data_IF_390110987912
#
_entry.id   IF_390110987912
#
_cell.length_a   1.000
_cell.length_b   1.000
_cell.length_c   1.000
_cell.angle_alpha   90.00
_cell.angle_beta   90.00
_cell.angle_gamma   90.00
#
_symmetry.space_group_name_H-M   'P 1'
#
loop_
_entity.id
_entity.type
_entity.pdbx_description
1 polymer ?
#
# COMPACT_ATOMS: atom_id res chain seq x y z
N UNK A 1 20.41 -8.62 37.54
CA UNK A 1 19.63 -7.91 38.53
C UNK A 1 19.38 -6.36 39.46
N UNK A 2 20.63 -6.16 39.62
CA UNK A 2 21.12 -4.73 40.51
C UNK A 2 20.32 -3.39 40.18
N UNK A 3 20.19 -3.53 38.72
CA UNK A 3 19.56 -2.09 37.93
C UNK A 3 18.05 -2.24 38.50
N UNK A 4 17.37 -3.62 38.64
CA UNK A 4 15.66 -3.42 39.00
C UNK A 4 15.79 -3.17 40.30
N UNK A 5 16.61 -3.60 41.25
CA UNK A 5 16.59 -3.50 42.75
C UNK A 5 16.56 -2.00 42.79
N UNK A 6 17.85 -1.30 42.17
CA UNK A 6 17.79 0.06 42.42
C UNK A 6 16.78 1.08 42.29
N UNK A 7 16.15 0.47 40.94
CA UNK A 7 14.74 1.03 39.99
C UNK A 7 13.61 1.13 41.41
N UNK A 8 13.33 -0.27 41.99
CA UNK A 8 12.41 -0.80 42.79
C UNK A 8 12.80 -0.25 43.85
N UNK A 9 13.56 0.24 44.93
CA UNK A 9 14.38 1.22 45.93
C UNK A 9 13.89 2.63 45.67
N UNK A 10 13.95 3.15 44.40
CA UNK A 10 14.18 4.94 44.50
C UNK A 10 12.61 4.90 44.02
N UNK A 11 11.73 4.68 43.40
CA UNK A 11 10.69 4.50 42.51
C UNK A 11 9.74 3.64 42.97
N UNK A 12 9.72 2.32 43.83
CA UNK A 12 8.89 1.60 44.41
C UNK A 12 8.31 0.68 42.97
N UNK A 13 6.35 0.38 43.25
CA UNK A 13 6.48 -0.31 41.95
C UNK A 13 6.28 0.21 40.71
N UNK A 14 6.19 1.52 40.71
CA UNK A 14 6.72 2.67 39.56
C UNK A 14 7.72 2.38 38.60
N UNK A 15 8.93 2.07 39.81
CA UNK A 15 10.15 1.95 39.22
C UNK A 15 10.23 0.91 38.09
N UNK A 16 9.20 -0.06 38.31
CA UNK A 16 9.08 -1.62 37.51
C UNK A 16 8.55 -1.17 36.25
N UNK A 17 7.55 -0.29 36.13
CA UNK A 17 7.40 0.26 34.68
C UNK A 17 7.88 0.31 33.87
N UNK A 18 7.35 -0.12 32.85
CA UNK A 18 8.30 -0.63 30.96
C UNK A 18 8.28 1.27 30.98
N UNK A 19 9.49 1.73 30.71
CA UNK A 19 9.84 3.01 30.20
C UNK A 19 9.23 3.33 28.88
N UNK A 20 9.06 1.98 28.19
CA UNK A 20 8.76 2.49 26.84
C UNK A 20 10.35 2.07 25.93
N UNK A 21 10.49 2.41 24.85
CA UNK A 21 10.60 3.26 23.68
C UNK A 21 12.96 3.84 23.69
N UNK A 22 13.42 2.37 24.09
CA UNK A 22 15.07 2.11 24.24
C UNK A 22 15.66 1.36 22.35
N UNK A 23 14.32 1.79 21.93
CA UNK A 23 14.71 1.10 20.39
C UNK A 23 14.47 2.71 19.43
N UNK A 24 15.62 2.12 18.64
CA UNK A 24 15.48 3.22 17.22
C UNK A 24 14.19 3.73 16.68
N UNK A 25 13.85 5.02 16.80
CA UNK A 25 12.58 5.59 16.31
C UNK A 25 12.70 5.02 14.48
N UNK A 26 11.02 5.01 14.21
CA UNK A 26 10.72 4.99 13.08
C UNK A 26 11.55 5.92 12.21
N UNK A 27 12.13 5.66 11.26
CA UNK A 27 12.48 6.63 9.93
C UNK A 27 11.02 7.61 9.54
N UNK A 28 10.40 7.06 9.29
CA UNK A 28 8.85 7.38 8.96
C UNK A 28 8.33 7.78 10.00
N UNK A 29 7.60 9.37 10.01
CA UNK A 29 7.52 9.45 11.29
C UNK A 29 5.51 9.74 10.90
N UNK A 30 4.93 10.06 11.63
CA UNK A 30 3.28 10.19 11.43
C UNK A 30 2.70 11.10 10.55
N UNK A 31 3.01 11.94 10.42
CA UNK A 31 3.05 13.30 9.83
C UNK A 31 3.47 12.91 8.13
N UNK A 32 4.64 11.64 8.31
CA UNK A 32 5.32 11.50 6.96
C UNK A 32 4.53 10.49 6.32
N UNK A 33 3.32 9.83 7.01
CA UNK A 33 2.91 8.83 6.46
C UNK A 33 1.30 9.23 6.03
N UNK A 34 0.70 10.32 6.60
CA UNK A 34 -1.01 11.37 6.27
C UNK A 34 -0.47 11.76 4.65
N UNK A 35 0.78 12.21 4.42
CA UNK A 35 0.87 12.33 2.43
C UNK A 35 0.74 10.56 1.65
N UNK A 36 1.06 9.87 2.01
CA UNK A 36 1.54 8.65 1.34
C UNK A 36 0.00 7.92 1.35
N UNK A 37 -0.89 7.99 2.65
CA UNK A 37 -2.37 7.74 2.53
C UNK A 37 -3.31 8.32 1.58
N UNK A 38 -2.85 9.33 1.31
CA UNK A 38 -3.88 11.05 0.75
C UNK A 38 -3.49 10.41 -0.80
N UNK A 39 -2.05 10.32 -1.43
CA UNK A 39 -1.99 9.88 -2.34
C UNK A 39 -2.75 8.51 -3.33
N UNK A 40 -2.98 7.56 -1.95
CA UNK A 40 -3.53 6.49 -2.27
C UNK A 40 -5.35 6.62 -3.19
N UNK A 41 -5.43 7.94 -2.08
CA UNK A 41 -6.84 7.89 -2.40
C UNK A 41 -6.97 9.07 -4.00
N UNK A 42 -6.00 9.77 -4.28
CA UNK A 42 -6.15 10.24 -5.61
C UNK A 42 -6.19 9.64 -6.51
N UNK A 43 -6.16 10.19 -7.88
CA UNK A 43 -6.46 9.49 -9.29
C UNK A 43 -5.09 9.04 -9.70
N UNK A 44 -4.64 8.42 -10.09
CA UNK A 44 -3.40 8.34 -10.94
C UNK A 44 -3.08 9.13 -11.81
N UNK A 45 -2.03 9.79 -12.19
CA UNK A 45 -1.89 10.82 -13.49
C UNK A 45 -2.21 9.95 -14.61
N UNK A 46 -1.80 8.67 -14.74
CA UNK A 46 -2.00 8.48 -16.62
C UNK A 46 -3.42 7.51 -16.16
N UNK A 47 -4.18 7.75 -15.20
CA UNK A 47 -5.37 7.33 -15.48
C UNK A 47 -6.34 7.83 -16.42
N UNK A 48 -6.63 7.56 -17.35
CA UNK A 48 -7.49 7.63 -18.86
C UNK A 48 -8.79 7.86 -18.02
N UNK A 49 -9.67 8.94 -18.52
CA UNK A 49 -10.58 8.95 -18.05
C UNK A 49 -11.37 9.98 -18.56
N UNK A 50 -12.88 9.68 -19.07
CA UNK A 50 -13.75 10.24 -19.62
C UNK A 50 -14.33 11.82 -19.10
N UNK A 51 -13.59 12.61 -20.35
CA UNK A 51 -14.33 14.28 -19.68
C UNK A 51 -15.54 14.34 -20.49
N UNK A 52 -16.27 15.62 -20.18
CA UNK A 52 -17.64 16.39 -20.72
C UNK A 52 -17.83 15.89 -22.34
N UNK A 53 -16.39 16.54 -22.77
CA UNK A 53 -16.21 16.62 -24.30
C UNK A 53 -15.82 15.27 -25.04
N UNK A 54 -16.25 14.12 -24.78
CA UNK A 54 -16.30 12.63 -25.09
C UNK A 54 -14.89 12.07 -25.91
N UNK A 55 -14.26 12.57 -24.68
CA UNK A 55 -12.65 11.99 -24.91
C UNK A 55 -11.58 11.40 -23.85
N UNK A 56 -11.13 10.36 -24.18
CA UNK A 56 -10.67 9.93 -23.03
C UNK A 56 -9.56 10.39 -22.51
N UNK A 57 -8.73 10.85 -21.32
CA UNK A 57 -7.91 11.64 -21.41
C UNK A 57 -6.92 11.47 -20.19
N UNK A 58 -5.88 11.71 -19.95
CA UNK A 58 -4.50 11.61 -18.45
C UNK A 58 -4.11 13.14 -18.59
N UNK A 59 -3.98 13.06 -17.16
CA UNK A 59 -3.65 13.96 -16.54
C UNK A 59 -1.85 14.32 -17.13
N UNK A 60 -1.60 13.03 -16.79
CA UNK A 60 -0.03 12.56 -17.36
C UNK A 60 -0.08 11.62 -18.23
N UNK A 61 -0.28 11.15 -19.51
CA UNK A 61 -0.49 10.43 -20.40
C UNK A 61 0.94 8.94 -19.95
N UNK A 62 2.36 9.52 -19.55
CA UNK A 62 3.46 8.88 -19.33
C UNK A 62 3.34 8.31 -17.79
N UNK A 63 2.43 9.11 -17.17
CA UNK A 63 2.28 8.63 -16.19
C UNK A 63 2.26 7.38 -15.32
N UNK A 64 2.06 6.66 -14.31
CA UNK A 64 1.02 5.34 -14.27
C UNK A 64 -0.36 5.45 -14.36
N UNK A 65 -0.83 4.39 -14.83
CA UNK A 65 -2.32 4.01 -15.07
C UNK A 65 -3.48 3.99 -13.96
N UNK A 66 -2.23 3.16 -12.96
CA UNK A 66 -2.78 2.81 -11.67
C UNK A 66 -1.72 2.78 -10.49
N UNK A 67 -2.12 3.18 -9.55
CA UNK A 67 -1.29 3.26 -8.23
C UNK A 67 -1.09 1.64 -8.13
N UNK A 68 0.24 1.35 -8.08
CA UNK A 68 0.87 0.23 -8.05
C UNK A 68 2.10 0.79 -6.77
N UNK A 69 2.51 -0.77 -6.03
CA UNK A 69 3.12 -0.31 -4.63
C UNK A 69 4.73 0.74 -5.27
N UNK A 70 5.04 0.47 -6.45
CA UNK A 70 6.31 1.06 -6.81
C UNK A 70 5.99 2.49 -7.43
N UNK A 71 5.32 2.79 -8.35
CA UNK A 71 4.63 3.94 -8.53
C UNK A 71 4.02 4.81 -7.34
N UNK A 72 3.58 4.28 -6.29
CA UNK A 72 2.95 4.80 -5.21
C UNK A 72 4.24 5.82 -4.27
N UNK A 73 5.22 4.48 -4.25
CA UNK A 73 6.33 4.53 -3.75
C UNK A 73 7.65 6.20 -4.89
N UNK A 74 7.48 5.96 -6.11
CA UNK A 74 7.61 6.96 -6.59
C UNK A 74 7.29 8.15 -6.43
N UNK A 75 6.22 8.21 -6.32
CA UNK A 75 5.55 9.67 -6.04
C UNK A 75 5.41 10.11 -4.51
N UNK A 76 5.37 9.50 -3.83
CA UNK A 76 5.83 9.83 -2.56
C UNK A 76 7.53 10.37 -2.30
N UNK A 77 8.50 9.59 -3.30
CA UNK A 77 9.79 9.86 -2.85
C UNK A 77 9.64 11.60 -3.79
N UNK A 78 8.73 11.74 -4.74
CA UNK A 78 8.85 13.20 -5.32
C UNK A 78 8.16 14.53 -4.39
N UNK A 79 7.49 13.88 -3.65
CA UNK A 79 6.87 14.72 -2.58
C UNK A 79 8.11 14.97 -1.34
N UNK A 80 8.71 14.27 -1.86
CA UNK A 80 10.70 14.29 -0.56
C UNK A 80 10.45 13.39 0.93
N UNK A 81 9.39 12.25 0.67
CA UNK A 81 9.63 11.39 1.16
C UNK A 81 10.30 10.08 1.31
N UNK A 82 11.04 9.77 1.66
CA UNK A 82 12.08 8.87 1.51
C UNK A 82 11.70 7.27 1.84
N UNK A 83 10.88 7.27 1.09
CA UNK A 83 10.43 5.90 1.10
C UNK A 83 10.36 4.18 0.01
N UNK A 84 10.50 3.07 0.66
CA UNK A 84 10.56 2.15 -0.72
C UNK A 84 9.26 1.69 -0.11
N UNK A 85 9.21 0.56 -1.63
CA UNK A 85 7.72 -0.26 -2.03
C UNK A 85 7.89 -1.13 -0.95
N UNK A 86 8.90 -1.78 0.32
CA UNK A 86 7.99 -2.57 1.16
C UNK A 86 7.98 -1.69 2.50
N UNK A 87 8.25 0.09 2.32
CA UNK A 87 7.79 0.36 3.85
C UNK A 87 6.38 0.85 3.47
N UNK A 88 6.18 1.23 1.86
CA UNK A 88 4.46 1.52 1.40
C UNK A 88 3.22 0.98 2.30
N UNK A 89 4.26 -0.68 1.24
CA UNK A 89 2.94 -1.88 1.84
C UNK A 89 2.90 -1.71 3.29
N UNK A 90 3.54 -1.85 4.02
CA UNK A 90 3.50 -1.87 5.42
C UNK A 90 3.18 -0.61 6.24
N UNK A 91 2.88 0.34 5.76
CA UNK A 91 2.44 1.13 6.21
C UNK A 91 0.86 1.16 5.33
N UNK A 92 0.23 0.83 4.41
CA UNK A 92 -1.32 0.82 3.97
C UNK A 92 -1.99 -0.15 4.95
N UNK A 93 -0.94 -1.71 5.12
CA UNK A 93 -1.35 -2.74 5.75
C UNK A 93 -1.72 -2.07 7.67
N UNK A 94 -0.63 -1.31 8.01
CA UNK A 94 -1.15 -0.43 9.33
C UNK A 94 -2.16 0.34 9.43
N UNK A 95 -2.58 0.84 8.20
CA UNK A 95 -3.58 2.10 8.29
C UNK A 95 -5.18 1.40 7.95
N UNK A 96 -5.11 0.07 7.84
CA UNK A 96 -5.58 -0.59 7.60
C UNK A 96 -6.29 -0.23 5.79
N UNK A 97 -5.65 0.00 5.06
CA UNK A 97 -6.27 0.16 3.26
C UNK A 97 -6.08 -1.08 2.56
N UNK A 98 -7.26 -1.43 1.99
CA UNK A 98 -7.49 -2.58 1.26
C UNK A 98 -6.77 -2.21 0.24
N UNK A 99 -5.65 -2.77 -0.02
CA UNK A 99 -5.08 -3.24 -1.14
C UNK A 99 -5.92 -4.17 -1.83
N UNK A 100 -6.53 -3.87 -3.06
CA UNK A 100 -7.01 -4.85 -4.58
C UNK A 100 -5.88 -5.00 -5.32
N UNK A 101 -5.92 -6.33 -5.98
CA UNK A 101 -4.94 -6.76 -6.39
C UNK A 101 -5.75 -6.14 -8.31
N UNK A 102 -5.19 -5.67 -9.02
CA UNK A 102 -5.88 -4.87 -10.30
C UNK A 102 -5.97 -6.19 -10.93
N UNK A 103 -7.52 -6.64 -11.97
CA UNK A 103 -7.30 -8.02 -12.42
C UNK A 103 -6.56 -7.34 -13.96
N UNK A 104 -5.89 -8.22 -14.16
CA UNK A 104 -5.08 -7.82 -15.61
C UNK A 104 -5.68 -8.12 -17.07
N UNK A 105 -6.87 -9.43 -16.50
CA UNK A 105 -8.00 -9.87 -17.62
C UNK A 105 -9.26 -9.76 -17.35
N UNK A 106 -10.43 -9.24 -18.31
CA UNK A 106 -11.43 -9.46 -17.96
C UNK A 106 -12.11 -10.33 -19.33
N UNK A 107 -12.75 -11.27 -18.15
CA UNK A 107 -13.23 -12.65 -19.23
C UNK A 107 -14.74 -11.25 -18.87
N UNK A 108 -15.09 -11.34 -20.84
CA UNK A 108 -17.08 -10.61 -20.59
C UNK A 108 -17.20 -11.93 -20.51
N UNK A 109 -18.87 -11.37 -19.72
CA UNK A 109 -19.96 -12.34 -19.51
C UNK A 109 -21.09 -12.40 -20.61
N UNK A 110 -20.71 -11.79 -21.38
CA UNK A 110 -21.07 -11.78 -22.64
C UNK A 110 -21.38 -13.20 -23.28
N UNK A 111 -22.76 -13.83 -23.83
CA UNK A 111 -22.25 -15.25 -24.17
C UNK A 111 -22.64 -14.96 -25.91
N UNK A 112 -21.69 -13.71 -26.51
CA UNK A 112 -21.47 -13.84 -27.64
C UNK A 112 -19.87 -13.01 -27.87
N UNK A 113 -19.28 -13.61 -26.72
CA UNK A 113 -17.82 -13.07 -26.49
C UNK A 113 -17.27 -13.96 -27.03
N UNK A 114 -16.55 -13.71 -28.56
CA UNK A 114 -15.65 -14.79 -29.09
C UNK A 114 -14.35 -14.35 -28.56
N UNK A 115 -13.31 -15.50 -27.57
CA UNK A 115 -12.08 -14.96 -27.51
C UNK A 115 -10.78 -15.17 -28.67
N UNK A 116 -9.87 -13.94 -28.79
CA UNK A 116 -8.85 -13.89 -29.93
C UNK A 116 -8.16 -15.13 -29.29
N UNK A 117 -8.35 -16.12 -28.64
CA UNK A 117 -7.83 -16.73 -28.87
C UNK A 117 -7.78 -18.30 -27.44
N UNK A 118 -6.74 -19.31 -27.78
CA UNK A 118 -7.01 -20.39 -26.37
C UNK A 118 -7.07 -19.48 -25.41
N UNK A 119 -7.67 -19.88 -24.01
CA UNK A 119 -7.26 -19.82 -22.65
C UNK A 119 -5.71 -20.19 -22.56
N UNK A 120 -5.21 -19.74 -21.84
CA UNK A 120 -4.14 -20.10 -21.01
C UNK A 120 -4.52 -21.46 -20.19
N UNK A 121 -3.67 -22.65 -20.29
CA UNK A 121 -3.74 -24.05 -19.56
C UNK A 121 -3.77 -23.31 -17.74
N UNK A 122 -4.82 -23.64 -17.06
CA UNK A 122 -5.10 -23.88 -16.35
C UNK A 122 -3.79 -24.38 -14.99
N UNK A 123 -2.60 -23.87 -14.38
CA UNK A 123 -1.30 -23.98 -14.33
C UNK A 123 -1.89 -24.26 -12.14
N UNK A 124 -3.13 -24.16 -11.93
CA UNK A 124 -3.33 -24.23 -10.40
C UNK A 124 -4.52 -25.62 -10.39
N UNK A 125 -3.90 -26.72 -9.94
CA UNK A 125 -5.05 -27.65 -9.66
C UNK A 125 -6.22 -27.26 -8.69
N UNK A 126 -7.00 -27.34 -9.66
CA UNK A 126 -8.83 -26.96 -8.90
C UNK A 126 -9.02 -28.06 -7.69
N UNK A 127 -8.67 -27.31 -6.44
CA UNK A 127 -8.93 -28.19 -4.98
C UNK A 127 -10.35 -28.35 -5.06
N UNK A 128 -11.26 -29.62 -5.21
CA UNK A 128 -12.21 -29.64 -4.42
C UNK A 128 -12.52 -28.94 -3.13
N UNK A 129 -14.16 -28.70 -3.17
CA UNK A 129 -14.46 -28.31 -1.82
C UNK A 129 -15.27 -29.56 -1.25
N UNK A 130 -15.26 -29.96 -0.39
CA UNK A 130 -16.05 -30.68 0.12
C UNK A 130 -16.84 -30.14 0.87
#
# INVERSE_FOLDING_TARGET
MRRWLHRFNQSGLEGLEDLGGQGRKRRITEEQRSPIISLVKTVPPGRLRWEPVGELWAFDEAGPPEWTLDSLAAAARAEGIEVGRSQVRRILLAEGVRWRRTRSWTRSKDPDFVPKGHGSSASTPTHPTT
#
